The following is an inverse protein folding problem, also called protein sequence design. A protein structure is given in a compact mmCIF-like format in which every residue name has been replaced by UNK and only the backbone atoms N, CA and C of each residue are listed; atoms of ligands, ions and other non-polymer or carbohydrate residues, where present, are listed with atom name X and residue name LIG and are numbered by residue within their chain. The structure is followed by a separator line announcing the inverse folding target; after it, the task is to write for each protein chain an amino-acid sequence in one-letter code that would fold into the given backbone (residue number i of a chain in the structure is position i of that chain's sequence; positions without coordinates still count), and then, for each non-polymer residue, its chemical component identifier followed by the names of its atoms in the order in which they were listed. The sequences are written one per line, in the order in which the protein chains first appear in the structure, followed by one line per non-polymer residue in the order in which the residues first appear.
data_IF_644539949904
#
_entry.id   IF_644539949904
#
_cell.length_a   1.000
_cell.length_b   1.000
_cell.length_c   1.000
_cell.angle_alpha   90.00
_cell.angle_beta   90.00
_cell.angle_gamma   90.00
#
_symmetry.space_group_name_H-M   'P 1'
#
loop_
_entity.id
_entity.type
_entity.pdbx_description
1 polymer ?
#
# COMPACT_ATOMS: atom_id res chain seq x y z
N UNK A 1 9.00 -19.55 -29.24
CA UNK A 1 7.81 -19.86 -28.45
C UNK A 1 7.43 -19.00 -27.62
N UNK A 2 5.63 -18.75 -29.00
CA UNK A 2 5.00 -17.54 -28.26
C UNK A 2 4.58 -17.62 -26.64
N UNK A 3 4.90 -16.51 -25.91
CA UNK A 3 4.34 -16.08 -24.65
C UNK A 3 3.65 -15.74 -23.84
N UNK A 4 2.58 -16.37 -24.90
CA UNK A 4 0.84 -15.83 -24.03
C UNK A 4 1.11 -17.57 -23.01
N UNK A 5 1.13 -16.85 -21.58
CA UNK A 5 1.35 -17.96 -20.76
C UNK A 5 -0.50 -18.38 -20.70
N UNK A 6 -0.37 -19.82 -20.71
CA UNK A 6 -1.78 -20.90 -20.70
C UNK A 6 -2.43 -20.78 -19.44
N UNK A 7 -3.46 -19.22 -19.39
CA UNK A 7 -4.24 -18.80 -18.32
C UNK A 7 -5.58 -19.70 -18.40
N UNK A 8 -5.58 -20.71 -17.34
CA UNK A 8 -6.71 -21.43 -17.04
C UNK A 8 -7.90 -20.80 -15.75
N UNK A 9 -9.48 -20.86 -16.13
CA UNK A 9 -9.46 -20.84 -15.41
C UNK A 9 -9.52 -21.66 -14.17
N UNK A 10 -9.53 -20.87 -12.70
CA UNK A 10 -10.03 -21.88 -11.82
C UNK A 10 -10.44 -21.17 -10.65
N UNK A 11 -11.60 -21.93 -9.86
CA UNK A 11 -12.33 -21.51 -8.70
C UNK A 11 -11.71 -21.18 -7.79
N UNK A 12 -12.04 -20.37 -6.96
CA UNK A 12 -11.61 -19.75 -5.57
C UNK A 12 -11.19 -20.78 -4.74
N UNK A 13 -12.24 -21.63 -4.68
CA UNK A 13 -12.21 -22.88 -3.52
C UNK A 13 -11.16 -23.78 -3.58
N UNK A 14 -10.88 -23.89 -4.56
CA UNK A 14 -9.84 -24.73 -5.56
C UNK A 14 -8.35 -24.41 -5.19
N UNK A 15 -8.17 -22.76 -5.07
CA UNK A 15 -6.79 -22.36 -4.30
C UNK A 15 -6.56 -22.45 -3.27
N UNK A 16 -5.78 -22.99 -2.76
CA UNK A 16 -4.83 -23.40 -1.28
C UNK A 16 -3.95 -22.22 -1.12
N UNK A 17 -4.29 -21.15 -1.36
CA UNK A 17 -2.66 -20.24 -1.16
C UNK A 17 -2.78 -19.12 -0.80
N UNK A 18 -2.33 -18.34 -0.15
CA UNK A 18 -2.84 -16.87 0.70
C UNK A 18 -2.34 -16.20 -0.21
N UNK A 19 -3.45 -15.00 -0.39
CA UNK A 19 -3.60 -14.01 -1.29
C UNK A 19 -2.24 -13.41 -1.04
N UNK A 20 -1.64 -12.78 -2.41
CA UNK A 20 -0.69 -12.06 -2.00
C UNK A 20 -0.77 -10.76 -3.09
N UNK A 21 -0.28 -9.77 -2.73
CA UNK A 21 -0.60 -8.27 -3.27
C UNK A 21 0.44 -7.48 -3.63
N UNK A 22 1.02 -7.06 -4.71
CA UNK A 22 2.24 -5.85 -4.97
C UNK A 22 1.88 -4.53 -4.73
N UNK A 23 2.55 -4.00 -3.72
CA UNK A 23 2.46 -2.57 -3.87
C UNK A 23 3.19 -2.12 -4.27
N UNK A 24 3.36 -0.96 -5.84
CA UNK A 24 3.89 -0.71 -6.58
C UNK A 24 4.52 0.19 -6.34
N UNK A 25 3.65 1.99 -6.42
CA UNK A 25 4.34 3.40 -6.63
C UNK A 25 2.98 4.08 -6.52
N UNK A 26 2.28 4.84 -6.04
CA UNK A 26 1.77 5.91 -5.86
C UNK A 26 1.94 7.11 -6.90
N UNK A 27 1.01 7.29 -7.85
CA UNK A 27 1.44 8.14 -8.81
C UNK A 27 0.09 9.27 -8.63
N UNK A 28 0.37 10.47 -8.79
CA UNK A 28 -0.29 11.72 -8.18
C UNK A 28 0.39 12.93 -8.65
N UNK A 29 -0.63 14.03 -8.49
CA UNK A 29 -0.01 15.23 -8.78
C UNK A 29 -1.06 15.87 -7.57
N UNK A 30 -0.28 16.38 -6.35
CA UNK A 30 -0.27 17.21 -5.18
C UNK A 30 -0.36 18.79 -5.73
N UNK A 31 -1.98 19.07 -5.86
CA UNK A 31 -1.63 20.41 -6.24
C UNK A 31 -1.56 21.34 -4.92
N UNK A 32 -0.46 22.02 -5.14
CA UNK A 32 -0.01 23.10 -3.78
C UNK A 32 -1.30 23.77 -2.99
N UNK A 33 -2.56 23.03 -3.49
CA UNK A 33 -3.81 23.40 -2.75
C UNK A 33 -4.40 23.24 -1.57
N UNK A 34 -3.34 23.93 -0.78
CA UNK A 34 -3.38 24.16 0.83
C UNK A 34 -2.34 24.89 1.33
N UNK A 35 -2.10 26.38 0.84
CA UNK A 35 -1.60 27.55 1.68
C UNK A 35 -0.14 27.39 2.17
N UNK A 36 0.38 26.63 1.25
CA UNK A 36 1.95 27.20 0.92
C UNK A 36 3.04 26.65 2.10
N UNK A 37 2.79 25.42 3.09
CA UNK A 37 3.44 25.19 3.94
C UNK A 37 3.66 24.19 4.79
N UNK A 38 3.09 22.82 3.86
CA UNK A 38 3.54 21.55 4.60
C UNK A 38 4.39 20.77 3.24
N UNK A 39 5.66 20.82 3.87
CA UNK A 39 6.31 19.67 2.84
C UNK A 39 5.25 18.08 3.20
N UNK A 40 5.35 17.42 1.52
CA UNK A 40 5.30 15.77 1.93
C UNK A 40 5.71 15.55 3.29
N UNK A 41 4.88 14.87 4.03
CA UNK A 41 5.28 13.79 4.88
C UNK A 41 6.31 12.98 4.49
N UNK A 42 7.37 13.05 5.94
CA UNK A 42 8.59 12.44 5.35
C UNK A 42 8.30 10.80 5.28
N UNK A 43 7.80 10.29 5.99
CA UNK A 43 7.46 9.05 5.22
C UNK A 43 6.46 8.51 5.28
N UNK A 44 5.90 7.58 4.67
CA UNK A 44 4.85 6.64 4.40
C UNK A 44 4.52 5.64 4.66
N UNK A 45 3.63 4.87 4.81
CA UNK A 45 3.03 3.73 4.50
C UNK A 45 1.88 3.72 3.79
N UNK A 46 1.50 2.23 3.06
CA UNK A 46 0.21 1.53 3.06
C UNK A 46 -0.14 0.42 3.83
N UNK A 47 -1.09 0.50 4.19
CA UNK A 47 -2.09 -0.15 4.99
C UNK A 47 -3.32 -0.88 4.00
N UNK A 48 -3.15 -2.33 4.42
CA UNK A 48 -4.20 -3.16 4.05
C UNK A 48 -4.68 -4.04 4.77
N UNK A 49 -6.27 -4.16 4.13
CA UNK A 49 -7.21 -4.65 5.52
C UNK A 49 -8.28 -5.49 4.27
N UNK A 50 -8.11 -6.64 4.63
CA UNK A 50 -9.09 -7.60 3.77
C UNK A 50 -10.79 -7.17 4.46
N UNK A 51 -12.33 -6.92 3.61
CA UNK A 51 -13.14 -7.27 4.25
C UNK A 51 -14.02 -8.49 4.09
N UNK A 52 -14.53 -9.28 4.17
CA UNK A 52 -15.73 -10.25 3.82
C UNK A 52 -16.82 -10.56 4.41
N UNK A 53 -17.95 -10.25 3.82
CA UNK A 53 -19.26 -9.84 4.60
C UNK A 53 -19.84 -9.09 5.51
N UNK A 54 -19.26 -8.24 4.52
CA UNK A 54 -18.82 -6.72 5.54
C UNK A 54 -18.40 -6.36 6.89
N UNK A 55 -17.31 -7.20 7.46
CA UNK A 55 -16.27 -7.70 8.13
C UNK A 55 -14.65 -7.33 7.99
N UNK A 56 -14.21 -6.93 8.60
CA UNK A 56 -12.64 -7.46 8.99
C UNK A 56 -12.18 -9.02 9.07
N UNK A 57 -11.42 -9.62 8.21
CA UNK A 57 -10.52 -10.76 8.35
C UNK A 57 -9.31 -10.45 8.67
N UNK A 58 -8.57 -11.07 9.71
CA UNK A 58 -7.64 -11.23 10.24
C UNK A 58 -7.22 -9.46 10.31
N UNK A 59 -5.43 -9.57 10.45
CA UNK A 59 -5.01 -8.15 10.67
C UNK A 59 -4.64 -7.56 10.09
N UNK A 60 -4.35 -5.89 9.63
CA UNK A 60 -4.46 -5.15 8.80
C UNK A 60 -2.58 -5.36 8.61
N UNK A 61 -2.41 -5.53 7.35
CA UNK A 61 -0.68 -5.91 6.64
C UNK A 61 -0.20 -4.20 6.37
N UNK A 62 1.49 -3.88 6.49
CA UNK A 62 1.26 -2.51 6.34
C UNK A 62 2.80 -3.13 5.47
N UNK A 63 3.22 -1.96 4.47
CA UNK A 63 3.95 -1.82 3.91
C UNK A 63 5.16 -1.32 5.19
N UNK A 64 6.44 -1.14 4.65
CA UNK A 64 7.53 -0.56 5.66
C UNK A 64 6.96 1.02 5.02
N UNK A 65 7.42 1.98 6.35
CA UNK A 65 8.00 3.25 6.02
C UNK A 65 8.88 3.13 5.08
N UNK A 66 9.02 4.59 4.16
CA UNK A 66 9.47 4.39 3.21
C UNK A 66 9.52 5.92 2.86
N UNK A 67 10.81 7.09 2.82
CA UNK A 67 10.49 8.25 2.55
C UNK A 67 10.21 8.68 1.07
N UNK A 68 9.55 9.94 0.55
CA UNK A 68 8.80 9.85 -0.52
C UNK A 68 10.46 9.91 -1.70
N UNK A 69 10.36 9.36 -2.72
CA UNK A 69 11.11 9.08 -3.58
C UNK A 69 11.99 10.23 -4.01
N UNK A 70 13.39 10.42 -4.66
CA UNK A 70 13.52 11.55 -4.81
C UNK A 70 13.07 12.36 -5.78
N UNK A 71 12.62 13.48 -5.34
CA UNK A 71 11.90 14.37 -6.22
C UNK A 71 12.71 14.72 -7.73
N UNK A 72 13.10 13.84 -8.37
CA UNK A 72 13.84 14.26 -9.66
C UNK A 72 12.70 14.24 -10.93
N UNK A 73 12.87 15.67 -11.26
CA UNK A 73 12.40 16.20 -11.87
C UNK A 73 11.24 16.91 -12.65
N UNK A 74 10.68 18.35 -12.63
CA UNK A 74 9.43 18.44 -12.58
C UNK A 74 8.63 17.87 -14.12
N UNK A 75 7.55 17.17 -13.76
CA UNK A 75 6.95 16.41 -14.85
C UNK A 75 6.52 15.06 -14.11
N UNK A 76 7.60 14.12 -12.98
CA UNK A 76 7.32 12.85 -12.71
C UNK A 76 6.48 12.77 -12.01
N UNK A 77 4.91 11.92 -12.73
CA UNK A 77 3.80 11.95 -11.69
C UNK A 77 4.36 10.45 -10.87
N UNK A 78 5.43 10.33 -10.56
CA UNK A 78 5.36 9.28 -9.44
C UNK A 78 6.36 10.02 -8.05
N UNK A 79 5.46 9.82 -6.89
CA UNK A 79 5.82 10.58 -5.90
C UNK A 79 6.31 9.23 -4.75
N UNK A 80 5.84 8.26 -4.70
CA UNK A 80 6.42 7.29 -3.84
C UNK A 80 6.62 5.49 -4.46
N UNK A 81 7.31 4.86 -3.48
CA UNK A 81 8.02 3.61 -4.29
C UNK A 81 8.34 2.80 -3.45
N UNK A 82 7.49 1.66 -3.36
CA UNK A 82 7.28 0.44 -2.57
C UNK A 82 8.22 -0.71 -3.23
N UNK A 83 7.41 -1.23 -4.34
CA UNK A 83 7.60 -2.66 -4.82
C UNK A 83 7.56 -3.71 -4.39
N UNK A 84 6.95 -3.61 -2.96
CA UNK A 84 6.59 -4.56 -1.65
C UNK A 84 5.77 -5.57 -1.90
N UNK A 85 5.85 -6.71 -1.38
CA UNK A 85 4.74 -7.79 -1.37
C UNK A 85 4.94 -8.11 -0.35
N UNK A 86 2.57 -7.83 -0.66
CA UNK A 86 2.31 -8.44 1.05
C UNK A 86 1.47 -9.34 1.04
N UNK A 87 1.55 -10.32 1.97
CA UNK A 87 0.72 -12.12 1.93
C UNK A 87 -0.19 -11.18 2.81
N UNK A 88 -1.56 -11.71 2.55
CA UNK A 88 -2.46 -11.15 3.17
C UNK A 88 -3.02 -12.43 4.45
N UNK A 89 -3.62 -12.41 5.47
CA UNK A 89 -3.87 -13.04 6.15
C UNK A 89 -5.28 -14.16 5.76
N UNK A 90 -5.59 -14.49 4.66
CA UNK A 90 -6.80 -15.15 4.15
C UNK A 90 -5.74 -15.89 2.82
N UNK A 91 -6.84 -16.74 2.32
CA UNK A 91 -6.56 -18.13 1.49
C UNK A 91 -7.60 -17.81 0.43
N UNK A 92 -6.96 -17.79 -1.06
CA UNK A 92 -8.29 -17.33 -2.12
C UNK A 92 -9.56 -18.16 -1.76
N UNK A 93 -9.00 -19.67 -1.66
CA UNK A 93 -10.08 -20.74 -1.29
C UNK A 93 -11.30 -20.00 0.08
N UNK A 94 -10.95 -18.61 0.83
CA UNK A 94 -11.31 -18.43 1.96
C UNK A 94 -12.62 -16.70 1.66
N UNK A 95 -11.87 -16.61 0.25
CA UNK A 95 -12.95 -15.08 -0.09
C UNK A 95 -13.95 -15.45 -0.38
N UNK A 96 -14.90 -14.25 0.39
CA UNK A 96 -16.16 -14.50 -0.04
C UNK A 96 -16.76 -13.63 -1.20
N UNK A 97 -17.29 -13.77 -1.90
CA UNK A 97 -17.36 -13.06 -3.01
C UNK A 97 -17.81 -12.34 -3.59
N UNK A 98 -18.14 -11.41 -2.28
CA UNK A 98 -18.50 -9.53 -1.65
C UNK A 98 -17.32 -9.56 -1.37
N UNK A 99 -15.88 -10.41 -1.07
CA UNK A 99 -14.54 -9.61 -1.13
C UNK A 99 -13.92 -8.14 -1.33
N UNK A 100 -13.35 -7.56 -0.52
CA UNK A 100 -12.83 -6.53 -0.96
C UNK A 100 -11.03 -6.38 -0.31
N UNK A 101 -10.47 -5.10 -0.70
CA UNK A 101 -9.73 -4.57 0.04
C UNK A 101 -9.94 -3.12 0.71
N UNK A 102 -9.68 -2.87 2.07
CA UNK A 102 -9.47 -1.16 2.09
C UNK A 102 -7.77 -0.76 2.04
N UNK A 103 -7.59 -0.30 1.27
CA UNK A 103 -6.39 0.49 1.21
C UNK A 103 -6.31 1.89 1.75
N UNK A 104 -5.29 1.86 2.75
CA UNK A 104 -5.03 3.52 3.62
C UNK A 104 -3.66 3.82 3.14
N UNK A 105 -3.67 4.83 3.11
CA UNK A 105 -2.22 5.39 2.88
C UNK A 105 -1.92 6.61 4.26
N UNK A 106 -0.96 5.78 5.04
CA UNK A 106 -0.44 6.75 6.17
C UNK A 106 0.90 7.67 6.43
N UNK A 107 0.70 8.54 6.44
CA UNK A 107 1.85 9.14 7.22
C UNK A 107 2.36 9.75 8.09
N UNK A 108 3.81 9.06 8.35
CA UNK A 108 4.68 9.78 10.02
C UNK A 108 4.66 11.35 9.89
N UNK A 109 4.51 11.67 11.21
CA UNK A 109 4.61 12.86 11.29
C UNK A 109 5.70 13.07 12.38
N UNK A 110 7.02 13.54 11.71
CA UNK A 110 8.05 13.55 12.72
C UNK A 110 8.26 14.90 13.16
N UNK A 111 7.05 15.30 13.10
CA UNK A 111 7.48 16.76 14.46
C UNK A 111 7.25 16.84 15.76
N UNK A 112 7.78 15.44 16.28
CA UNK A 112 7.78 15.42 18.06
C UNK A 112 9.08 14.98 18.17
N UNK A 113 10.14 15.51 18.40
CA UNK A 113 11.43 14.88 19.40
C UNK A 113 13.14 15.60 19.00
N UNK A 114 12.86 17.44 19.48
CA UNK A 114 13.70 17.83 19.62
C UNK A 114 13.58 18.89 20.65
N UNK A 115 13.24 17.82 21.84
CA UNK A 115 13.09 18.93 23.18
C UNK A 115 14.70 18.78 23.76
N UNK A 116 15.05 19.86 23.78
CA UNK A 116 16.80 19.94 24.02
C UNK A 116 16.72 19.37 25.38
N UNK A 117 17.05 18.23 26.14
CA UNK A 117 18.01 18.08 27.27
C UNK A 117 19.18 18.41 27.36
N UNK A 118 19.52 19.63 27.55
CA UNK A 118 20.76 20.52 28.38
C UNK A 118 20.72 19.63 29.52
N UNK A 119 21.41 18.79 30.39
CA UNK A 119 21.94 19.00 31.34
C UNK A 119 23.74 19.46 30.82
#
# INVERSE_FOLDING_TARGET
MSPHSDYRYVPSCDIQKPVIIRISSLLGSFDQCYNGRRPLPSDMCIRVAVYCSGRRVGPEVQTEYRPPGPTTLRGSTERHKWGETLELPIRYSELSKDAFLLITLWAADRNHGEVSDKL
#
